data_IF_162561196839
#
_entry.id   IF_162561196839
#
_cell.length_a   1.000
_cell.length_b   1.000
_cell.length_c   1.000
_cell.angle_alpha   90.00
_cell.angle_beta   90.00
_cell.angle_gamma   90.00
#
_symmetry.space_group_name_H-M   'P 1'
#
loop_
_entity.id
_entity.type
_entity.pdbx_description
1 polymer ?
#
# COMPACT_ATOMS: atom_id res chain seq x y z
N UNK A 1 24.24 21.30 40.66
CA UNK A 1 24.13 19.59 40.96
C UNK A 1 24.59 19.06 39.79
N UNK A 2 25.95 18.91 40.04
CA UNK A 2 26.70 17.95 38.66
C UNK A 2 26.16 16.13 38.89
N UNK A 3 25.23 15.92 37.61
CA UNK A 3 24.35 14.69 37.68
C UNK A 3 25.26 13.49 37.52
N UNK A 4 25.47 12.44 38.45
CA UNK A 4 26.41 11.30 38.16
C UNK A 4 26.70 10.84 36.73
N UNK A 5 27.72 10.49 36.26
CA UNK A 5 27.93 9.98 35.02
C UNK A 5 27.26 8.88 34.69
N UNK A 6 27.26 7.63 35.86
CA UNK A 6 27.01 6.42 35.91
C UNK A 6 25.46 5.97 35.40
N UNK A 7 24.65 6.52 35.66
CA UNK A 7 23.71 6.50 35.52
C UNK A 7 22.84 6.31 33.82
N UNK A 8 23.29 7.19 32.71
CA UNK A 8 23.48 7.23 31.45
C UNK A 8 23.69 5.95 30.64
N UNK A 9 24.39 5.11 30.90
CA UNK A 9 24.59 3.72 29.76
C UNK A 9 23.58 2.75 30.32
N UNK A 10 23.00 2.96 31.43
CA UNK A 10 21.50 1.59 31.61
C UNK A 10 20.66 2.29 30.71
N UNK A 11 20.53 3.61 31.11
CA UNK A 11 19.01 4.30 30.03
C UNK A 11 19.34 4.16 28.52
N UNK A 12 20.64 4.50 28.11
CA UNK A 12 20.91 4.08 26.82
C UNK A 12 20.55 2.79 25.73
N UNK A 13 20.83 1.70 26.97
CA UNK A 13 20.93 0.51 26.41
C UNK A 13 19.41 0.24 26.44
N UNK A 14 18.71 0.11 27.58
CA UNK A 14 17.30 0.05 27.93
C UNK A 14 16.43 0.89 26.99
N UNK A 15 16.45 2.10 26.45
CA UNK A 15 16.17 3.14 25.24
C UNK A 15 16.47 2.41 23.98
N UNK A 16 17.75 1.31 23.52
CA UNK A 16 18.02 0.85 22.58
C UNK A 16 16.90 -0.66 22.33
N UNK A 17 16.90 -1.16 23.58
CA UNK A 17 16.28 -2.13 23.44
C UNK A 17 14.76 -1.91 23.00
N UNK A 18 13.69 -0.90 23.22
CA UNK A 18 13.04 0.15 23.38
C UNK A 18 12.57 0.23 21.88
N UNK A 19 13.83 0.42 21.13
CA UNK A 19 13.71 1.36 19.54
C UNK A 19 13.42 -0.31 18.99
N UNK A 20 14.61 -1.09 19.11
CA UNK A 20 14.93 -2.32 18.16
C UNK A 20 13.35 -3.11 18.34
N UNK A 21 13.09 -2.80 19.86
CA UNK A 21 11.10 -3.85 19.69
C UNK A 21 10.47 -3.48 18.81
N UNK A 22 10.65 -1.81 18.52
CA UNK A 22 9.45 -1.05 17.88
C UNK A 22 10.21 -0.84 16.13
N UNK A 23 10.98 -1.34 16.07
CA UNK A 23 11.44 -1.80 14.55
C UNK A 23 10.98 -3.22 14.12
N UNK A 24 10.88 -4.09 14.65
CA UNK A 24 10.29 -5.24 14.61
C UNK A 24 9.09 -5.80 15.01
N UNK A 25 8.56 -5.08 15.46
CA UNK A 25 6.88 -4.38 15.73
C UNK A 25 6.55 -4.36 14.19
N UNK A 26 6.43 -5.02 13.86
CA UNK A 26 6.64 -4.81 11.77
C UNK A 26 4.99 -3.45 11.82
N UNK A 27 5.56 -2.90 11.97
CA UNK A 27 4.65 -1.18 11.32
C UNK A 27 3.90 -2.02 9.89
N UNK A 28 2.99 -2.77 10.15
CA UNK A 28 2.10 -2.99 8.45
C UNK A 28 1.77 -1.49 8.30
N UNK A 29 2.69 -1.25 7.51
CA UNK A 29 2.25 0.31 6.64
C UNK A 29 1.11 0.13 5.78
N UNK A 30 0.19 1.04 6.56
CA UNK A 30 -1.34 0.76 6.14
C UNK A 30 -1.17 0.79 4.44
N UNK A 31 -1.15 -0.83 4.20
CA UNK A 31 -1.47 -1.20 2.89
C UNK A 31 -1.94 -0.02 2.12
N UNK A 32 -1.53 0.64 0.82
CA UNK A 32 -2.35 1.40 -0.12
C UNK A 32 -3.21 0.66 -0.80
N UNK A 33 -4.55 0.23 -0.69
CA UNK A 33 -5.64 -0.17 -1.35
C UNK A 33 -5.91 -0.21 -3.11
N UNK A 34 -5.28 1.22 -3.44
CA UNK A 34 -5.37 1.40 -5.06
C UNK A 34 -4.68 0.75 -5.69
N UNK A 35 -2.92 0.08 -5.21
CA UNK A 35 -2.50 -0.30 -6.14
C UNK A 35 -3.32 -1.81 -6.64
N UNK A 36 -3.73 -2.32 -5.30
CA UNK A 36 -4.54 -3.95 -5.44
C UNK A 36 -5.39 -3.98 -6.06
N UNK A 37 -6.65 -2.61 -6.06
CA UNK A 37 -8.19 -2.53 -7.21
C UNK A 37 -7.17 -2.29 -8.59
N UNK A 38 -6.39 -1.11 -8.72
CA UNK A 38 -5.11 -0.73 -10.08
C UNK A 38 -5.83 -2.41 -10.65
N UNK A 39 -4.49 -3.17 -10.03
CA UNK A 39 -4.54 -4.60 -10.99
C UNK A 39 -5.29 -5.23 -11.22
N UNK A 40 -6.34 -5.43 -10.09
CA UNK A 40 -7.86 -6.25 -10.06
C UNK A 40 -8.37 -5.65 -11.02
N UNK A 41 -8.47 -3.96 -10.92
CA UNK A 41 -9.30 -3.57 -12.63
C UNK A 41 -8.90 -3.67 -13.49
N UNK A 42 -7.37 -3.88 -13.83
CA UNK A 42 -7.17 -3.91 -14.95
C UNK A 42 -6.84 -5.35 -15.83
N UNK A 43 -6.94 -6.47 -14.89
CA UNK A 43 -6.67 -7.90 -15.08
C UNK A 43 -8.50 -8.11 -15.61
N UNK A 44 -9.32 -7.58 -15.05
CA UNK A 44 -10.86 -7.64 -14.79
C UNK A 44 -10.77 -7.14 -16.40
N UNK A 45 -10.49 -5.56 -16.64
CA UNK A 45 -11.03 -4.98 -17.72
C UNK A 45 -10.12 -5.98 -19.40
N UNK A 46 -8.89 -6.57 -19.10
CA UNK A 46 -8.43 -7.34 -20.18
C UNK A 46 -9.11 -8.32 -20.37
N UNK A 47 -9.38 -9.10 -19.36
CA UNK A 47 -10.30 -10.37 -19.56
C UNK A 47 -11.56 -10.25 -20.03
N UNK A 48 -12.43 -8.97 -19.99
CA UNK A 48 -13.58 -8.84 -20.34
C UNK A 48 -13.28 -8.63 -21.73
N UNK A 49 -12.45 -7.76 -22.35
CA UNK A 49 -11.86 -7.09 -23.52
C UNK A 49 -11.44 -8.25 -24.40
N UNK A 50 -10.81 -9.21 -24.23
CA UNK A 50 -9.98 -10.31 -24.60
C UNK A 50 -11.48 -11.31 -25.15
N UNK A 51 -12.60 -11.52 -23.85
CA UNK A 51 -14.05 -12.39 -24.51
C UNK A 51 -14.57 -11.65 -25.38
N UNK A 52 -15.17 -10.20 -25.06
CA UNK A 52 -15.92 -9.45 -25.67
C UNK A 52 -15.40 -9.24 -27.30
N UNK A 53 -14.23 -9.35 -27.42
CA UNK A 53 -13.89 -8.70 -28.50
C UNK A 53 -12.86 -10.33 -29.76
N UNK A 54 -12.91 -11.28 -29.24
CA UNK A 54 -11.95 -12.23 -30.04
C UNK A 54 -10.72 -12.06 -30.30
N UNK A 55 -10.46 -11.93 -29.25
CA UNK A 55 -8.59 -11.05 -29.17
C UNK A 55 -8.14 -10.21 -30.38
N UNK A 56 -9.23 -9.41 -30.63
CA UNK A 56 -8.86 -8.17 -30.73
C UNK A 56 -8.26 -6.83 -30.59
N UNK A 57 -6.62 -7.12 -30.63
CA UNK A 57 -5.91 -6.07 -29.71
C UNK A 57 -6.18 -4.85 -29.44
N UNK A 58 -6.19 -3.94 -30.18
CA UNK A 58 -7.01 -2.48 -30.06
C UNK A 58 -8.19 -2.64 -29.09
N UNK A 59 -8.75 -3.67 -28.91
CA UNK A 59 -9.93 -3.37 -28.24
C UNK A 59 -9.92 -4.24 -26.49
N UNK A 60 -9.00 -4.69 -26.92
CA UNK A 60 -8.27 -5.32 -24.99
C UNK A 60 -7.20 -4.34 -24.47
N UNK A 61 -6.50 -3.76 -25.24
CA UNK A 61 -6.32 -2.05 -24.73
C UNK A 61 -6.64 -1.67 -24.34
N UNK A 62 -7.75 -0.98 -25.32
CA UNK A 62 -8.40 -0.13 -24.59
C UNK A 62 -9.37 -0.54 -23.02
N UNK A 63 -9.70 -1.69 -23.10
CA UNK A 63 -10.32 -2.51 -22.20
C UNK A 63 -9.16 -2.50 -20.81
N UNK A 64 -7.84 -2.35 -21.18
CA UNK A 64 -7.10 -2.68 -19.84
C UNK A 64 -6.94 -1.20 -19.34
N UNK A 65 -6.89 -0.02 -20.38
CA UNK A 65 -6.66 1.10 -20.22
C UNK A 65 -7.52 1.77 -19.03
N UNK A 66 -8.80 1.47 -19.49
CA UNK A 66 -10.33 1.71 -19.03
C UNK A 66 -10.39 0.82 -17.47
N UNK A 67 -10.11 -0.32 -17.84
CA UNK A 67 -10.39 -1.12 -16.74
C UNK A 67 -9.18 -0.67 -15.53
N UNK A 68 -7.96 -0.55 -15.20
CA UNK A 68 -6.86 0.27 -14.64
C UNK A 68 -7.03 1.28 -14.22
N UNK A 69 -8.01 2.31 -15.41
CA UNK A 69 -8.64 3.80 -14.46
C UNK A 69 -9.38 3.59 -13.36
N UNK A 70 -10.50 2.78 -13.71
CA UNK A 70 -11.62 2.54 -13.03
C UNK A 70 -11.24 2.26 -11.52
N UNK A 71 -10.23 0.84 -11.64
CA UNK A 71 -9.74 0.38 -10.40
C UNK A 71 -8.54 1.32 -9.20
N UNK A 72 -7.97 2.05 -10.10
CA UNK A 72 -7.37 3.34 -10.04
C UNK A 72 -8.30 4.16 -8.86
N UNK A 73 -9.24 5.08 -9.86
CA UNK A 73 -9.96 6.08 -9.25
C UNK A 73 -11.00 5.22 -8.26
N UNK A 74 -11.86 3.94 -7.80
CA UNK A 74 -12.28 2.97 -6.90
C UNK A 74 -11.13 3.42 -6.18
N UNK A 75 -10.23 2.65 -5.66
CA UNK A 75 -9.08 2.41 -4.78
C UNK A 75 -8.30 3.62 -3.79
N UNK A 76 -8.05 4.52 -4.85
CA UNK A 76 -8.08 6.23 -4.57
C UNK A 76 -9.06 6.85 -3.36
N UNK A 77 -10.66 6.61 -4.01
CA UNK A 77 -11.28 7.05 -3.17
C UNK A 77 -11.77 6.09 -1.74
N UNK A 78 -10.99 4.69 -1.66
CA UNK A 78 -11.01 4.01 -0.57
C UNK A 78 -9.76 4.23 0.17
N UNK A 79 -8.87 4.58 -0.32
CA UNK A 79 -7.66 5.13 0.41
C UNK A 79 -7.95 5.99 1.45
N UNK A 80 -8.54 7.60 0.64
CA UNK A 80 -9.08 8.29 0.97
C UNK A 80 -9.73 8.44 2.16
N UNK A 81 -11.23 7.70 2.29
CA UNK A 81 -11.99 7.48 2.74
C UNK A 81 -11.23 6.70 4.43
N UNK A 82 -10.15 6.08 3.72
CA UNK A 82 -9.61 5.28 5.09
C UNK A 82 -9.26 5.70 5.96
N UNK A 83 -8.37 7.21 5.66
CA UNK A 83 -7.70 8.16 5.94
C UNK A 83 -7.97 8.96 6.89
N UNK A 84 -9.59 9.24 6.88
CA UNK A 84 -10.60 10.06 7.66
C UNK A 84 -11.12 9.89 8.49
N UNK A 85 -10.92 8.32 8.56
CA UNK A 85 -11.05 7.88 10.11
C UNK A 85 -10.00 7.52 10.83
#
# INVERSE_FOLDING_TARGET
MPRSSHRKKHKSHVQQFKKEHNHNAGAFKRSSTFPVFTIVGGLLGLIVGYIATNGSLPVVLIGLAVGALAGYLLGRKIDLSSKEK
#
